data_IF_591280163375
#
_entry.id   IF_591280163375
#
_cell.length_a   1.000
_cell.length_b   1.000
_cell.length_c   1.000
_cell.angle_alpha   90.00
_cell.angle_beta   90.00
_cell.angle_gamma   90.00
#
_symmetry.space_group_name_H-M   'P 1'
#
loop_
_entity.id
_entity.type
_entity.pdbx_description
1 polymer ?
#
# COMPACT_ATOMS: atom_id res chain seq x y z
N UNK A 1 -4.62 23.11 17.92
CA UNK A 1 -3.12 22.53 18.29
C UNK A 1 -3.33 21.05 18.23
N UNK A 2 -3.26 20.69 17.02
CA UNK A 2 -3.16 18.75 16.67
C UNK A 2 -2.55 18.13 15.41
N UNK A 3 -1.81 19.31 14.88
CA UNK A 3 -0.97 19.04 13.66
C UNK A 3 0.23 17.91 13.90
N UNK A 4 0.77 17.99 15.05
CA UNK A 4 1.99 17.23 15.87
C UNK A 4 1.84 16.08 15.85
N UNK A 5 0.78 15.54 16.31
CA UNK A 5 0.62 14.27 16.33
C UNK A 5 0.73 13.43 15.36
N UNK A 6 -0.11 13.97 14.65
CA UNK A 6 -0.09 12.83 13.08
C UNK A 6 1.11 13.13 12.22
N UNK A 7 1.67 14.14 12.23
CA UNK A 7 2.86 14.34 11.70
C UNK A 7 4.19 13.37 12.56
N UNK A 8 4.00 13.50 13.89
CA UNK A 8 4.70 12.44 14.94
C UNK A 8 4.37 10.56 14.42
N UNK A 9 3.43 10.36 14.28
CA UNK A 9 2.77 8.75 13.95
C UNK A 9 3.52 8.76 12.37
N UNK A 10 3.35 9.70 11.71
CA UNK A 10 3.55 9.49 10.42
C UNK A 10 5.12 9.28 10.03
N UNK A 11 5.59 10.46 10.81
CA UNK A 11 7.17 10.49 11.18
C UNK A 11 8.24 8.95 12.07
N UNK A 12 7.48 8.76 13.04
CA UNK A 12 7.22 7.19 13.98
C UNK A 12 7.07 5.95 12.41
N UNK A 13 6.31 6.35 11.74
CA UNK A 13 5.88 5.22 11.01
C UNK A 13 6.97 5.29 9.22
N UNK A 14 7.57 6.27 9.21
CA UNK A 14 8.76 6.56 8.49
C UNK A 14 10.34 6.25 9.00
N UNK A 15 10.18 6.22 10.19
CA UNK A 15 11.76 5.76 11.49
C UNK A 15 11.36 4.76 12.07
N UNK A 16 10.57 3.45 11.87
CA UNK A 16 10.13 2.32 11.87
C UNK A 16 10.03 1.98 13.16
N UNK A 17 9.15 2.67 14.25
CA UNK A 17 8.71 2.06 15.48
C UNK A 17 8.08 1.35 15.23
N UNK A 18 8.38 -0.35 15.62
CA UNK A 18 8.38 -1.67 15.23
C UNK A 18 6.86 -2.37 15.24
N UNK A 19 5.95 -1.70 16.39
CA UNK A 19 4.80 -2.32 16.38
C UNK A 19 3.34 -2.43 15.29
N UNK A 20 3.39 -1.02 14.96
CA UNK A 20 1.87 -0.81 14.61
C UNK A 20 1.96 -0.73 13.04
N UNK A 21 3.46 -1.00 12.43
CA UNK A 21 3.25 -1.13 11.14
C UNK A 21 2.93 -2.39 10.49
N UNK A 22 3.38 -3.66 11.79
CA UNK A 22 2.86 -4.83 11.40
C UNK A 22 0.88 -5.50 11.10
N UNK A 23 0.04 -4.84 12.01
CA UNK A 23 -1.30 -4.67 11.91
C UNK A 23 -1.65 -3.86 10.25
N UNK A 24 -1.25 -3.08 9.63
CA UNK A 24 -1.56 -2.49 8.50
C UNK A 24 -0.94 -2.87 7.31
N UNK A 25 0.04 -3.50 7.54
CA UNK A 25 0.59 -4.23 6.52
C UNK A 25 0.00 -5.57 6.45
N UNK A 26 -0.49 -6.19 7.41
CA UNK A 26 -1.55 -7.22 7.31
C UNK A 26 -2.67 -6.97 6.69
N UNK A 27 -3.30 -5.97 6.93
CA UNK A 27 -4.36 -5.77 6.57
C UNK A 27 -4.56 -5.36 5.14
N UNK A 28 -3.52 -4.88 4.59
CA UNK A 28 -3.76 -4.15 3.66
C UNK A 28 -2.80 -5.45 2.49
N UNK A 29 -2.43 -6.37 2.97
CA UNK A 29 -1.76 -7.40 2.43
C UNK A 29 -3.08 -8.57 2.37
N UNK A 30 -4.04 -8.92 3.22
CA UNK A 30 -5.41 -9.30 3.25
C UNK A 30 -6.41 -8.78 1.71
N UNK A 31 -6.12 -7.22 2.02
CA UNK A 31 -7.17 -7.09 0.69
C UNK A 31 -6.27 -7.31 -0.54
N UNK A 32 -5.03 -7.12 -0.41
CA UNK A 32 -4.18 -7.56 -1.94
C UNK A 32 -4.08 -8.87 -2.25
N UNK A 33 -4.54 -9.85 -1.26
CA UNK A 33 -4.87 -11.37 -1.43
C UNK A 33 -3.12 -11.68 -1.46
N UNK A 34 -3.21 -13.22 -1.87
CA UNK A 34 -1.75 -13.65 -1.78
C UNK A 34 -0.71 -12.96 -3.37
N UNK A 35 0.78 -13.34 -3.04
CA UNK A 35 1.84 -12.95 -3.69
C UNK A 35 1.15 -13.51 -5.08
N UNK A 36 1.11 -12.52 -6.41
CA UNK A 36 0.92 -14.27 -7.93
C UNK A 36 2.86 -14.72 -8.19
N UNK A 37 2.20 -15.49 -9.09
CA UNK A 37 3.60 -15.81 -10.02
C UNK A 37 3.89 -14.65 -10.80
N UNK A 38 5.38 -15.07 -11.12
CA UNK A 38 5.95 -13.62 -11.86
C UNK A 38 5.70 -13.38 -13.44
N UNK A 39 5.31 -14.54 -14.01
CA UNK A 39 4.20 -14.76 -15.33
C UNK A 39 2.68 -13.65 -15.00
N UNK A 40 1.92 -13.63 -13.65
CA UNK A 40 1.19 -13.15 -13.49
C UNK A 40 1.10 -11.51 -13.08
N UNK A 41 0.23 -10.36 -13.67
CA UNK A 41 -0.37 -9.74 -12.92
C UNK A 41 -0.50 -9.39 -11.90
N UNK A 42 0.44 -8.41 -10.92
CA UNK A 42 -0.30 -8.18 -9.29
C UNK A 42 -1.53 -7.84 -9.35
N UNK A 43 -2.13 -7.79 -8.05
CA UNK A 43 -3.10 -7.33 -7.59
C UNK A 43 -3.64 -5.85 -8.26
N UNK A 44 -2.60 -5.46 -7.95
CA UNK A 44 -2.44 -3.91 -7.85
C UNK A 44 -2.53 -3.23 -9.86
N UNK A 45 -1.71 -3.87 -10.66
CA UNK A 45 -1.83 -4.00 -11.48
C UNK A 45 -3.17 -4.51 -12.59
N UNK A 46 -3.87 -5.57 -11.98
CA UNK A 46 -4.89 -6.00 -12.00
C UNK A 46 -6.25 -4.88 -11.92
N UNK A 47 -6.24 -3.74 -10.76
CA UNK A 47 -6.65 -2.92 -10.77
C UNK A 47 -6.65 -1.55 -11.24
N UNK A 48 -6.23 -1.68 -11.72
CA UNK A 48 -5.37 -0.38 -12.50
C UNK A 48 -6.38 -0.30 -13.90
N UNK A 49 -7.34 0.32 -14.03
CA UNK A 49 -8.70 0.27 -14.90
C UNK A 49 -8.16 1.22 -16.11
N UNK A 50 -6.96 2.14 -15.60
CA UNK A 50 -6.51 3.28 -16.74
C UNK A 50 -5.07 3.34 -16.82
N UNK A 51 -4.87 3.54 -18.08
CA UNK A 51 -2.95 3.33 -18.49
C UNK A 51 -2.18 4.24 -17.86
N UNK A 52 -3.04 5.55 -16.62
CA UNK A 52 -1.86 6.32 -16.08
C UNK A 52 -1.61 5.73 -14.58
N UNK A 53 -2.89 5.08 -13.95
CA UNK A 53 -3.05 4.20 -13.00
C UNK A 53 -2.16 2.98 -13.15
N UNK A 54 -1.87 2.10 -14.05
CA UNK A 54 -0.96 1.09 -14.25
C UNK A 54 0.38 1.94 -14.50
N UNK A 55 0.78 2.51 -14.81
CA UNK A 55 2.16 3.41 -15.06
C UNK A 55 2.14 3.81 -14.13
N UNK A 56 1.72 4.31 -12.94
CA UNK A 56 1.99 5.13 -11.14
C UNK A 56 2.36 3.37 -10.76
N UNK A 57 1.49 2.64 -10.55
CA UNK A 57 2.02 0.98 -10.12
C UNK A 57 3.19 0.19 -10.21
N UNK A 58 3.70 0.70 -12.05
CA UNK A 58 4.03 0.11 -12.37
C UNK A 58 5.94 0.78 -11.70
N UNK A 59 5.92 2.26 -11.67
CA UNK A 59 6.75 3.09 -11.65
C UNK A 59 7.04 3.22 -9.85
N UNK A 60 6.12 2.18 -9.29
CA UNK A 60 6.05 2.07 -7.99
C UNK A 60 7.04 0.92 -7.43
N UNK A 61 6.74 -0.45 -8.66
CA UNK A 61 7.73 -1.48 -8.29
C UNK A 61 8.72 -1.61 -9.01
N UNK A 62 9.07 -0.45 -9.38
CA UNK A 62 10.65 -0.52 -9.57
C UNK A 62 11.63 0.03 -8.89
N UNK A 63 11.17 1.37 -8.46
CA UNK A 63 11.88 2.05 -7.52
C UNK A 63 11.93 1.50 -5.84
N UNK A 64 12.88 1.42 -5.93
CA UNK A 64 13.40 1.38 -4.10
C UNK A 64 12.68 1.62 -3.06
N UNK A 65 12.22 3.65 -3.49
CA UNK A 65 11.84 4.05 -2.22
C UNK A 65 10.74 4.72 -3.27
N UNK A 66 9.48 4.36 -3.43
CA UNK A 66 8.53 4.98 -4.27
C UNK A 66 8.21 5.66 -3.52
N UNK A 67 7.93 7.01 -3.69
CA UNK A 67 6.69 8.50 -2.73
C UNK A 67 5.62 8.12 -2.90
N UNK A 68 5.17 8.89 -1.69
CA UNK A 68 3.66 8.65 -1.46
C UNK A 68 2.78 9.45 -2.86
N UNK A 69 1.82 8.74 -3.01
CA UNK A 69 0.66 8.82 -3.83
C UNK A 69 -0.52 9.67 -3.57
N UNK A 70 -1.60 10.13 -4.04
CA UNK A 70 -2.63 10.84 -3.74
C UNK A 70 -3.80 10.25 -3.51
N UNK A 71 -4.92 10.87 -3.12
CA UNK A 71 -5.93 10.18 -2.56
C UNK A 71 -6.91 9.68 -3.82
N UNK A 72 -7.11 10.34 -5.01
CA UNK A 72 -7.39 9.82 -6.45
C UNK A 72 -6.91 8.65 -6.32
N UNK A 73 -5.39 8.31 -6.61
CA UNK A 73 -4.80 7.13 -6.57
C UNK A 73 -5.59 6.05 -6.16
N UNK A 74 -5.38 6.08 -4.66
CA UNK A 74 -6.46 5.02 -3.87
C UNK A 74 -7.38 4.92 -4.07
N UNK A 75 -8.46 5.97 -4.63
CA UNK A 75 -9.79 5.43 -4.52
C UNK A 75 -9.75 4.81 -6.34
N UNK A 76 -9.02 5.33 -7.26
CA UNK A 76 -8.90 4.33 -8.48
C UNK A 76 -8.23 3.02 -8.15
N UNK A 77 -7.59 2.28 -7.17
CA UNK A 77 -6.64 1.53 -6.59
C UNK A 77 -7.70 0.23 -5.79
N UNK A 78 -8.57 0.75 -4.99
CA UNK A 78 -9.48 0.58 -3.69
C UNK A 78 -10.87 0.94 -3.57
N UNK A 79 -11.40 0.27 -3.83
CA UNK A 79 -13.15 0.80 -3.22
C UNK A 79 -13.44 1.15 -2.07
N UNK A 80 -14.50 2.51 -2.30
CA UNK A 80 -14.84 2.67 -0.36
C UNK A 80 -15.42 1.96 0.26
N UNK A 81 -15.65 0.85 -0.05
CA UNK A 81 -15.89 -0.04 1.13
C UNK A 81 -14.61 -0.82 1.78
N UNK A 82 -13.55 -1.16 0.68
CA UNK A 82 -12.13 -1.90 1.31
C UNK A 82 -11.55 -0.58 2.23
N UNK A 83 -11.92 0.73 1.93
CA UNK A 83 -11.07 1.89 2.92
C UNK A 83 -11.72 1.78 3.89
N UNK A 84 -12.52 1.66 3.96
CA UNK A 84 -13.58 1.90 5.19
C UNK A 84 -13.33 0.32 6.10
N UNK A 85 -13.25 -0.57 5.81
CA UNK A 85 -12.76 -1.94 5.77
C UNK A 85 -11.67 -1.68 6.56
N UNK A 86 -10.79 -0.77 5.47
CA UNK A 86 -9.28 -1.16 6.44
C UNK A 86 -9.13 0.09 7.44
N UNK A 87 -9.52 1.32 7.51
CA UNK A 87 -9.82 2.03 8.91
C UNK A 87 -10.83 1.22 9.88
N UNK A 88 -11.85 0.35 9.88
CA UNK A 88 -12.47 -0.42 10.88
C UNK A 88 -11.01 -1.41 11.43
N UNK A 89 -10.27 -2.16 10.71
CA UNK A 89 -9.66 -2.89 11.32
C UNK A 89 -8.62 -2.31 11.89
N UNK A 90 -7.94 -1.54 11.37
CA UNK A 90 -6.52 -0.53 12.14
C UNK A 90 -7.18 0.36 13.29
N UNK A 91 -8.27 0.33 13.18
CA UNK A 91 -8.84 1.44 14.56
C UNK A 91 -8.23 2.99 14.01
N UNK A 92 -7.85 3.28 12.53
CA UNK A 92 -7.51 4.89 12.57
C UNK A 92 -8.88 5.24 12.03
N UNK A 93 -8.62 6.53 12.21
CA UNK A 93 -10.24 7.42 11.13
C UNK A 93 -9.70 7.41 9.79
N UNK A 94 -11.23 7.70 9.34
CA UNK A 94 -11.35 7.55 7.54
C UNK A 94 -10.14 8.35 7.11
N UNK A 95 -10.10 9.98 7.24
CA UNK A 95 -8.93 10.67 6.71
C UNK A 95 -7.22 10.05 7.67
N UNK A 96 -6.83 9.50 8.57
CA UNK A 96 -5.85 9.37 8.98
C UNK A 96 -5.51 7.83 8.31
N UNK A 97 -6.30 6.92 7.99
CA UNK A 97 -6.41 5.60 7.14
C UNK A 97 -5.59 6.29 5.63
N UNK A 98 -6.86 7.18 4.87
CA UNK A 98 -6.28 7.81 3.83
C UNK A 98 -5.04 8.04 3.27
N UNK A 99 -4.52 9.26 4.80
CA UNK A 99 -3.33 9.36 4.44
C UNK A 99 -2.13 7.92 4.57
N UNK A 100 -2.60 7.14 5.46
CA UNK A 100 -1.74 6.08 5.26
C UNK A 100 -1.40 5.34 4.65
N UNK A 101 -2.38 4.94 3.81
CA UNK A 101 -2.88 4.00 2.32
C UNK A 101 -1.69 4.90 1.14
N UNK A 102 -1.82 6.17 1.19
CA UNK A 102 -1.26 7.37 0.04
C UNK A 102 0.57 6.90 0.53
N UNK A 103 1.27 6.34 1.97
CA UNK A 103 2.37 6.12 1.68
C UNK A 103 2.56 4.99 1.67
N UNK A 104 2.06 3.89 2.24
CA UNK A 104 2.18 2.21 2.28
C UNK A 104 1.62 1.31 1.14
N UNK A 105 0.73 2.13 0.56
CA UNK A 105 0.58 1.87 -1.03
C UNK A 105 1.69 1.32 -2.22
N UNK A 106 2.38 2.39 -2.32
CA UNK A 106 3.31 1.94 -3.08
C UNK A 106 4.39 1.63 -2.42
N UNK A 107 4.61 1.48 -1.31
CA UNK A 107 6.16 0.82 -0.90
C UNK A 107 5.26 -0.96 -1.00
N UNK A 108 4.31 -1.05 -0.67
CA UNK A 108 4.02 -2.29 -0.04
C UNK A 108 4.06 -2.87 -1.46
N UNK A 109 3.39 -2.25 -3.28
CA UNK A 109 3.71 -2.74 -4.67
C UNK A 109 5.30 -3.27 -4.61
N UNK A 110 6.36 -2.36 -4.18
CA UNK A 110 7.82 -2.74 -4.10
C UNK A 110 7.94 -4.01 -3.74
N UNK A 111 7.62 -4.11 -2.38
CA UNK A 111 7.68 -5.16 -1.62
C UNK A 111 7.31 -6.54 -2.15
N UNK A 112 5.93 -6.76 -2.52
CA UNK A 112 5.29 -7.55 -3.30
C UNK A 112 6.65 -7.98 -4.84
N UNK A 113 6.39 -6.77 -5.52
CA UNK A 113 7.00 -7.19 -6.29
C UNK A 113 8.52 -7.89 -6.85
N UNK A 114 9.12 -7.41 -5.59
CA UNK A 114 10.54 -8.11 -5.15
C UNK A 114 10.40 -9.44 -4.53
N UNK A 115 9.09 -9.76 -3.41
CA UNK A 115 8.72 -10.97 -3.36
C UNK A 115 8.32 -11.86 -4.77
N UNK A 116 7.48 -11.04 -5.54
CA UNK A 116 7.08 -12.19 -6.39
C UNK A 116 8.48 -12.23 -7.36
N UNK A 117 9.23 -11.91 -7.67
CA UNK A 117 10.60 -12.21 -8.55
C UNK A 117 11.46 -13.20 -7.87
N UNK A 118 11.22 -13.30 -6.28
CA UNK A 118 12.47 -14.30 -5.29
C UNK A 118 11.37 -15.43 -5.28
N UNK A 119 10.38 -15.61 -5.15
CA UNK A 119 9.37 -16.95 -4.95
C UNK A 119 9.92 -17.36 -6.36
N UNK A 120 10.20 -16.80 -7.58
CA UNK A 120 10.27 -17.80 -8.51
C UNK A 120 11.80 -18.81 -8.69
N UNK A 121 12.64 -18.67 -7.74
CA UNK A 121 13.77 -19.24 -7.21
C UNK A 121 13.86 -20.75 -6.90
N UNK A 122 12.51 -21.02 -6.43
CA UNK A 122 11.97 -22.44 -6.06
C UNK A 122 11.02 -23.13 -6.87
N UNK A 123 11.92 -24.26 -7.21
CA UNK A 123 11.51 -25.49 -8.33
C UNK A 123 11.83 -26.74 -8.36
#
# INVERSE_FOLDING_TARGET
MTESNFFTRAGDFLTGATGDQSGLITVLNEMLGPITRKDQPTRLETRSRTPDVFDAVSQWQERDNPAPTTESMIHALFSPEEIRKFSEETGLSSPAAMEILKVIVPLCARDRKKRQLRASDTV
#
